data_IF_315514068394
#
_entry.id   IF_315514068394
#
_cell.length_a   1.000
_cell.length_b   1.000
_cell.length_c   1.000
_cell.angle_alpha   90.00
_cell.angle_beta   90.00
_cell.angle_gamma   90.00
#
_symmetry.space_group_name_H-M   'P 1'
#
loop_
_entity.id
_entity.type
_entity.pdbx_description
1 polymer ?
#
# COMPACT_ATOMS: atom_id res chain seq x y z
N UNK A 1 -17.46 -27.70 -38.29
CA UNK A 1 -18.11 -26.18 -38.05
C UNK A 1 -18.25 -26.37 -36.40
N UNK A 2 -18.66 -27.15 -35.49
CA UNK A 2 -18.87 -27.18 -34.24
C UNK A 2 -17.59 -27.47 -33.40
N UNK A 3 -16.31 -27.84 -33.71
CA UNK A 3 -15.14 -28.37 -33.25
C UNK A 3 -14.23 -26.83 -32.95
N UNK A 4 -14.72 -26.37 -33.94
CA UNK A 4 -14.20 -24.88 -34.19
C UNK A 4 -14.97 -23.34 -33.53
N UNK A 5 -16.18 -24.13 -33.41
CA UNK A 5 -17.02 -22.90 -32.32
C UNK A 5 -16.96 -23.20 -31.21
N UNK A 6 -16.49 -24.42 -30.78
CA UNK A 6 -16.38 -24.89 -29.31
C UNK A 6 -14.60 -24.46 -29.48
N UNK A 7 -13.20 -24.28 -29.63
CA UNK A 7 -12.31 -23.87 -29.67
C UNK A 7 -11.89 -22.48 -29.81
N UNK A 8 -13.32 -21.83 -30.42
CA UNK A 8 -13.39 -20.36 -30.05
C UNK A 8 -13.89 -19.83 -29.33
N UNK A 9 -14.96 -20.68 -28.32
CA UNK A 9 -15.55 -20.42 -27.26
C UNK A 9 -14.62 -20.43 -25.83
N UNK A 10 -13.68 -21.84 -25.68
CA UNK A 10 -12.65 -21.98 -25.10
C UNK A 10 -11.77 -21.07 -25.17
N UNK A 11 -11.28 -21.02 -26.04
CA UNK A 11 -10.35 -19.29 -26.13
C UNK A 11 -11.05 -17.84 -25.34
N UNK A 12 -12.39 -17.91 -25.90
CA UNK A 12 -12.60 -16.89 -25.78
C UNK A 12 -13.30 -16.54 -24.20
N UNK A 13 -13.28 -17.74 -22.97
CA UNK A 13 -14.00 -17.99 -22.06
C UNK A 13 -12.30 -17.64 -21.09
N UNK A 14 -11.13 -18.48 -21.98
CA UNK A 14 -9.81 -18.07 -21.45
C UNK A 14 -9.36 -16.93 -21.11
N UNK A 15 -9.63 -15.96 -21.71
CA UNK A 15 -9.03 -14.57 -22.16
C UNK A 15 -10.04 -13.79 -21.14
N UNK A 16 -11.18 -14.22 -21.33
CA UNK A 16 -12.00 -13.07 -20.16
C UNK A 16 -12.14 -13.59 -18.91
N UNK A 17 -11.73 -14.74 -18.39
CA UNK A 17 -10.81 -15.18 -17.03
C UNK A 17 -9.78 -14.48 -16.42
N UNK A 18 -8.89 -14.56 -17.76
CA UNK A 18 -7.43 -13.99 -17.48
C UNK A 18 -7.44 -12.33 -17.06
N UNK A 19 -8.44 -12.01 -18.11
CA UNK A 19 -9.10 -10.36 -17.93
C UNK A 19 -9.38 -10.34 -16.45
N UNK A 20 -10.50 -10.95 -16.23
CA UNK A 20 -10.91 -10.39 -14.72
C UNK A 20 -9.78 -10.89 -13.69
N UNK A 21 -9.08 -11.82 -13.75
CA UNK A 21 -8.18 -12.28 -12.56
C UNK A 21 -7.16 -11.23 -12.31
N UNK A 22 -6.86 -11.17 -13.61
CA UNK A 22 -5.60 -9.37 -13.78
C UNK A 22 -6.13 -8.19 -13.28
N UNK A 23 -7.68 -8.12 -13.58
CA UNK A 23 -8.97 -7.18 -12.84
C UNK A 23 -8.81 -7.26 -11.38
N UNK A 24 -9.23 -8.53 -10.76
CA UNK A 24 -9.24 -8.45 -9.56
C UNK A 24 -7.95 -8.23 -8.79
N UNK A 25 -6.60 -8.73 -9.38
CA UNK A 25 -5.91 -8.37 -8.97
C UNK A 25 -5.11 -7.40 -8.96
N UNK A 26 -5.40 -6.35 -9.74
CA UNK A 26 -5.07 -5.17 -9.58
C UNK A 26 -5.71 -4.23 -8.82
N UNK A 27 -6.97 -4.67 -8.78
CA UNK A 27 -7.96 -3.40 -7.62
C UNK A 27 -7.97 -4.28 -6.35
N UNK A 28 -7.95 -5.87 -6.33
CA UNK A 28 -8.48 -6.41 -4.92
C UNK A 28 -8.28 -5.61 -4.00
N UNK A 29 -6.94 -5.55 -3.71
CA UNK A 29 -5.98 -4.32 -2.32
C UNK A 29 -6.73 -3.32 -2.37
N UNK A 30 -7.19 -2.39 -3.14
CA UNK A 30 -8.11 -1.42 -3.17
C UNK A 30 -9.10 -0.96 -2.81
N UNK A 31 -10.07 -1.50 -3.23
CA UNK A 31 -11.36 -2.06 -2.57
C UNK A 31 -11.55 -1.43 -1.30
N UNK A 32 -10.92 -2.48 0.07
CA UNK A 32 -11.19 -2.05 1.18
C UNK A 32 -11.09 -0.38 1.37
N UNK A 33 -10.43 0.57 0.97
CA UNK A 33 -9.77 1.38 0.98
C UNK A 33 -11.18 2.72 0.42
N UNK A 34 -11.96 2.22 -0.13
CA UNK A 34 -12.94 3.06 -0.90
C UNK A 34 -13.63 3.34 -0.06
N UNK A 35 -14.49 2.85 0.71
CA UNK A 35 -15.78 2.94 2.08
C UNK A 35 -14.58 3.44 3.01
N UNK A 36 -13.51 2.87 3.44
CA UNK A 36 -13.03 4.02 4.54
C UNK A 36 -12.65 5.63 4.12
N UNK A 37 -12.06 5.72 2.95
CA UNK A 37 -12.38 6.90 2.47
C UNK A 37 -13.50 8.09 2.21
N UNK A 38 -14.37 7.10 2.20
CA UNK A 38 -15.69 7.99 1.86
C UNK A 38 -16.34 7.86 3.35
N UNK A 39 -15.63 7.30 4.51
CA UNK A 39 -16.25 7.21 5.25
C UNK A 39 -15.65 8.44 6.26
N UNK A 40 -14.32 8.57 5.88
CA UNK A 40 -13.29 9.86 6.82
C UNK A 40 -14.05 11.24 6.21
N UNK A 41 -14.11 11.19 4.73
CA UNK A 41 -14.51 12.42 4.18
C UNK A 41 -16.14 12.48 4.92
N UNK A 42 -16.89 11.84 5.51
CA UNK A 42 -18.18 11.94 5.36
C UNK A 42 -18.35 12.78 6.73
N UNK A 43 -17.68 11.61 7.66
CA UNK A 43 -17.80 11.69 9.07
C UNK A 43 -17.13 13.03 10.07
N UNK A 44 -15.87 13.20 8.65
CA UNK A 44 -15.11 14.49 8.77
C UNK A 44 -14.18 14.22 10.10
N UNK A 45 -13.83 12.75 10.46
CA UNK A 45 -13.61 12.32 11.68
C UNK A 45 -11.98 11.00 10.92
N UNK A 46 -10.70 11.08 11.41
CA UNK A 46 -9.28 10.67 11.19
C UNK A 46 -9.12 9.85 12.05
N UNK A 47 -9.50 9.94 13.39
CA UNK A 47 -8.94 9.27 14.49
C UNK A 47 -9.07 7.85 14.89
N UNK A 48 -10.06 7.16 13.38
CA UNK A 48 -9.98 5.70 13.40
C UNK A 48 -9.45 5.32 12.50
N UNK A 49 -8.76 5.48 11.48
CA UNK A 49 -7.70 5.09 10.88
C UNK A 49 -5.94 5.48 11.26
N UNK A 50 -5.41 4.25 11.01
CA UNK A 50 -4.39 4.36 11.33
C UNK A 50 -2.93 4.74 9.74
N UNK A 51 -2.26 5.93 10.02
CA UNK A 51 -1.24 6.47 8.96
C UNK A 51 -0.23 5.31 9.26
N UNK A 52 0.16 4.79 9.92
CA UNK A 52 1.10 3.54 9.74
C UNK A 52 0.85 2.28 9.04
N UNK A 53 -0.61 1.95 8.17
CA UNK A 53 -0.81 0.88 7.71
C UNK A 53 -0.72 1.29 6.03
N UNK A 54 -0.83 2.53 6.28
CA UNK A 54 -0.60 3.85 4.92
C UNK A 54 1.05 3.53 4.87
N UNK A 55 1.85 3.67 5.69
CA UNK A 55 3.75 3.82 6.03
C UNK A 55 3.50 2.33 5.22
N UNK A 56 3.02 0.83 5.92
CA UNK A 56 3.78 -0.20 6.22
C UNK A 56 3.22 -0.65 4.24
N UNK A 57 2.04 -0.16 3.65
CA UNK A 57 1.70 -0.48 2.98
C UNK A 57 3.00 0.04 1.49
N UNK A 58 2.78 1.74 1.70
CA UNK A 58 3.79 2.49 1.08
C UNK A 58 5.21 1.80 0.76
N UNK A 59 5.45 1.33 1.83
CA UNK A 59 7.08 0.72 1.55
C UNK A 59 7.15 -0.87 0.79
N UNK A 60 6.11 -1.45 1.63
CA UNK A 60 5.66 -2.78 1.19
C UNK A 60 6.04 -2.76 -0.41
N UNK A 61 4.51 -1.81 -1.43
CA UNK A 61 4.48 -1.82 -2.52
C UNK A 61 6.09 -1.14 -2.97
N UNK A 62 6.18 -0.43 -2.44
CA UNK A 62 8.12 0.64 -2.80
C UNK A 62 8.78 -0.38 -3.15
N UNK A 63 9.45 -1.62 -2.07
CA UNK A 63 9.96 -2.78 -2.28
C UNK A 63 9.38 -3.43 -3.09
N UNK A 64 8.50 -4.03 -3.81
CA UNK A 64 7.94 -4.96 -4.67
C UNK A 64 8.12 -4.09 -6.27
N UNK A 65 8.33 -2.85 -6.54
CA UNK A 65 8.68 -2.37 -7.32
C UNK A 65 9.88 -2.18 -7.89
N UNK A 66 11.17 -1.80 -6.34
CA UNK A 66 12.31 -2.38 -6.77
C UNK A 66 12.73 -3.82 -6.83
N UNK A 67 12.31 -4.60 -6.48
CA UNK A 67 11.86 -6.35 -6.52
C UNK A 67 12.17 -6.80 -7.98
N UNK A 68 10.84 -6.00 -8.72
CA UNK A 68 10.69 -6.02 -9.69
C UNK A 68 12.06 -6.31 -11.01
N UNK A 69 12.67 -5.07 -10.58
CA UNK A 69 13.93 -4.73 -11.36
C UNK A 69 14.95 -6.00 -11.32
N UNK A 70 15.24 -6.63 -10.37
CA UNK A 70 16.13 -7.60 -10.10
C UNK A 70 15.00 -8.70 -10.62
N UNK A 71 13.71 -9.37 -10.50
CA UNK A 71 13.38 -10.54 -10.74
C UNK A 71 11.86 -10.38 -10.81
N UNK A 72 11.90 -10.32 -12.26
CA UNK A 72 10.38 -9.79 -13.35
C UNK A 72 9.56 -10.80 -12.33
N UNK A 73 8.29 -9.82 -12.22
CA UNK A 73 6.99 -11.19 -11.86
C UNK A 73 5.79 -10.39 -12.75
N UNK A 74 5.05 -10.92 -12.55
CA UNK A 74 3.78 -10.79 -13.61
C UNK A 74 3.71 -9.57 -13.36
N UNK A 75 3.00 -8.36 -14.58
CA UNK A 75 2.88 -6.90 -15.04
C UNK A 75 1.52 -6.39 -14.05
N UNK A 76 0.44 -7.41 -14.03
CA UNK A 76 -1.04 -7.09 -12.60
C UNK A 76 -0.12 -6.69 -11.52
N UNK A 77 0.59 -7.48 -10.73
CA UNK A 77 1.10 -7.02 -9.02
C UNK A 77 1.89 -5.99 -9.16
N UNK A 78 2.69 -5.64 -10.64
CA UNK A 78 3.58 -4.45 -10.62
C UNK A 78 2.34 -2.87 -10.70
N UNK A 79 1.33 -3.25 -11.14
CA UNK A 79 0.10 -2.08 -11.39
C UNK A 79 -0.68 -2.06 -10.46
N UNK A 80 -0.80 -3.01 -9.54
CA UNK A 80 -1.62 -3.20 -8.35
C UNK A 80 -0.72 -2.14 -7.32
N UNK A 81 0.89 -2.79 -7.19
CA UNK A 81 1.42 -1.85 -6.07
C UNK A 81 1.77 -0.33 -6.92
N UNK A 82 1.95 0.48 -7.72
CA UNK A 82 1.37 1.92 -8.41
C UNK A 82 0.62 2.11 -7.76
N UNK A 83 -1.04 1.06 -8.07
CA UNK A 83 -2.27 2.31 -7.41
C UNK A 83 -2.27 1.50 -6.34
N UNK A 84 -1.74 1.03 -5.37
CA UNK A 84 -1.70 0.78 -3.96
C UNK A 84 -1.52 2.05 -3.67
N UNK A 85 0.25 2.72 -4.19
CA UNK A 85 0.94 3.34 -3.45
C UNK A 85 0.23 4.77 -3.49
N UNK A 86 -0.44 4.89 -4.60
CA UNK A 86 -1.33 6.31 -5.23
C UNK A 86 -2.45 6.16 -4.32
N UNK A 87 -3.54 5.15 -3.66
CA UNK A 87 -4.45 5.05 -2.76
C UNK A 87 -3.65 5.36 -1.65
N UNK A 88 -2.93 5.00 -1.19
CA UNK A 88 -2.51 5.34 0.12
C UNK A 88 -2.04 6.78 0.39
N UNK A 89 -1.50 7.29 -0.73
CA UNK A 89 -0.86 8.56 -0.62
C UNK A 89 -2.37 9.91 -0.54
N UNK A 90 -3.50 9.20 -1.43
CA UNK A 90 -4.55 9.75 -1.25
C UNK A 90 -5.44 9.92 -0.25
N UNK A 91 -4.90 8.12 0.78
CA UNK A 91 -5.63 8.30 2.13
C UNK A 91 -4.51 9.18 3.33
N UNK A 92 -3.40 9.19 3.00
CA UNK A 92 -3.15 9.98 4.01
C UNK A 92 -3.53 11.48 3.70
N UNK A 93 -3.48 12.12 2.48
CA UNK A 93 -3.57 13.73 2.48
C UNK A 93 -5.34 13.84 2.74
N UNK A 94 -5.93 13.07 2.23
CA UNK A 94 -7.32 13.03 3.11
C UNK A 94 -7.13 13.38 4.88
N UNK A 95 -6.87 12.11 5.47
CA UNK A 95 -6.37 12.04 6.64
C UNK A 95 -5.83 13.35 7.53
N UNK A 96 -4.66 13.90 6.72
CA UNK A 96 -3.60 15.01 7.64
C UNK A 96 -4.95 15.98 6.82
N UNK A 97 -5.45 16.58 6.09
CA UNK A 97 -6.27 17.49 5.41
C UNK A 97 -7.73 18.06 6.79
N UNK A 98 -8.01 16.33 6.99
CA UNK A 98 -9.43 16.39 8.06
C UNK A 98 -8.99 16.59 9.27
N UNK A 99 -7.86 15.89 9.68
CA UNK A 99 -6.90 16.10 11.34
C UNK A 99 -6.49 17.61 11.59
N UNK A 100 -6.09 18.36 10.59
CA UNK A 100 -5.94 19.88 10.13
C UNK A 100 -7.17 20.71 11.02
N UNK A 101 -7.91 20.27 9.87
CA UNK A 101 -9.09 21.20 10.60
C UNK A 101 -10.15 21.21 11.23
N UNK A 102 -9.88 19.89 12.10
CA UNK A 102 -10.51 19.83 13.46
C UNK A 102 -9.39 20.11 14.58
N UNK A 103 -8.47 20.31 14.50
CA UNK A 103 -7.37 20.90 15.34
C UNK A 103 -7.78 22.59 15.98
N UNK A 104 -8.46 21.94 16.66
CA UNK A 104 -9.31 23.83 17.18
C UNK A 104 -8.20 24.35 17.66
N UNK A 105 -6.79 23.30 18.07
CA UNK A 105 -5.71 24.25 18.89
C UNK A 105 -4.48 24.02 18.04
N UNK A 106 -4.16 25.29 17.21
CA UNK A 106 -2.89 25.08 16.29
C UNK A 106 -2.00 24.54 16.60
N UNK A 107 -1.41 23.42 16.92
CA UNK A 107 -0.10 22.77 18.19
C UNK A 107 1.38 23.37 17.10
N UNK A 108 2.47 23.04 17.50
CA UNK A 108 3.98 23.06 16.50
C UNK A 108 3.54 22.51 15.30
N UNK A 109 3.46 23.18 14.49
CA UNK A 109 3.55 22.08 13.20
C UNK A 109 5.01 21.03 13.38
N UNK A 110 4.39 20.06 12.85
CA UNK A 110 5.54 18.60 12.92
C UNK A 110 6.04 18.61 11.60
N UNK A 111 6.96 18.63 10.87
CA UNK A 111 7.55 18.77 9.53
C UNK A 111 9.02 17.85 9.37
N UNK A 112 9.00 16.87 8.36
CA UNK A 112 9.43 16.02 8.33
C UNK A 112 11.03 16.43 8.66
N UNK A 113 11.76 17.24 8.77
CA UNK A 113 12.69 17.76 9.01
C UNK A 113 12.71 18.50 10.24
N UNK A 114 11.75 17.90 11.22
CA UNK A 114 12.05 18.23 12.87
C UNK A 114 13.19 17.10 13.19
N UNK A 115 13.28 15.66 12.64
CA UNK A 115 14.15 15.11 13.33
C UNK A 115 14.03 14.64 14.44
N UNK A 116 12.64 14.48 15.13
CA UNK A 116 12.04 13.92 16.19
C UNK A 116 12.03 12.50 15.84
N UNK A 117 12.52 11.38 16.58
CA UNK A 117 11.57 10.16 16.37
C UNK A 117 10.85 9.95 17.16
N UNK A 118 9.79 10.61 17.97
CA UNK A 118 8.66 10.62 18.52
C UNK A 118 7.60 10.66 17.79
N UNK A 119 7.65 11.87 17.01
CA UNK A 119 6.62 11.82 15.94
C UNK A 119 6.75 11.47 14.61
N UNK A 120 7.48 10.48 14.38
CA UNK A 120 7.59 9.88 13.12
C UNK A 120 6.37 9.27 12.71
N UNK A 121 5.82 9.59 11.38
CA UNK A 121 4.90 9.60 10.74
C UNK A 121 3.87 10.20 11.09
N UNK A 122 4.07 11.16 11.77
CA UNK A 122 2.55 11.75 13.02
C UNK A 122 3.26 13.67 12.57
N UNK A 123 3.49 13.71 10.86
CA UNK A 123 3.68 14.80 10.49
C UNK A 123 2.11 15.49 10.39
N UNK A 124 2.45 17.34 10.43
CA UNK A 124 0.89 17.94 10.24
C UNK A 124 1.03 18.35 8.57
N UNK A 125 1.79 18.02 7.70
CA UNK A 125 1.52 18.42 5.93
C UNK A 125 1.81 17.01 5.56
N UNK A 126 1.41 16.72 4.43
CA UNK A 126 1.03 15.76 3.48
C UNK A 126 2.53 15.89 2.83
N UNK A 127 3.15 16.88 2.69
CA UNK A 127 4.30 16.64 1.85
C UNK A 127 4.89 16.20 2.77
N UNK A 128 5.47 16.28 4.00
CA UNK A 128 6.73 15.62 4.42
C UNK A 128 6.32 14.07 4.69
N UNK A 129 5.02 13.31 4.09
CA UNK A 129 5.05 11.84 3.68
C UNK A 129 5.26 11.58 2.40
N UNK A 130 5.21 12.53 1.60
CA UNK A 130 5.74 12.44 0.19
C UNK A 130 7.68 12.56 0.24
N UNK A 131 7.97 13.46 0.51
CA UNK A 131 9.75 13.49 1.50
C UNK A 131 9.83 12.62 2.12
N UNK A 132 9.74 12.09 2.62
CA UNK A 132 9.92 10.91 3.40
C UNK A 132 10.15 9.92 2.51
N UNK A 133 9.11 9.28 1.34
CA UNK A 133 8.68 8.27 1.15
C UNK A 133 9.82 8.43 -0.46
N UNK A 134 9.97 9.53 -1.07
CA UNK A 134 10.70 9.76 -1.82
C UNK A 134 12.39 9.33 -1.15
N UNK A 135 12.81 10.06 0.00
CA UNK A 135 13.86 9.75 0.34
C UNK A 135 14.15 8.08 0.56
N UNK A 136 13.12 7.98 0.74
CA UNK A 136 13.23 6.22 1.01
C UNK A 136 13.36 5.48 -0.34
N UNK A 137 12.92 5.91 -1.23
CA UNK A 137 12.64 4.93 -2.48
C UNK A 137 13.87 5.97 -3.15
N UNK A 138 14.91 6.85 -3.07
CA UNK A 138 15.90 7.21 -3.67
C UNK A 138 16.67 6.11 -2.97
N UNK A 139 17.31 6.23 -1.60
CA UNK A 139 18.37 5.00 -0.97
C UNK A 139 18.03 3.91 -1.07
N UNK A 140 16.90 3.33 -1.48
CA UNK A 140 16.42 1.74 -1.98
C UNK A 140 16.83 1.59 -3.18
N UNK A 141 16.60 2.23 -3.79
CA UNK A 141 17.38 2.46 -5.13
C UNK A 141 18.23 2.39 -5.43
N UNK A 142 18.80 3.22 -5.17
CA UNK A 142 20.94 3.08 -5.27
C UNK A 142 20.90 2.43 -4.64
N UNK A 143 20.68 1.21 -3.17
CA UNK A 143 21.27 -0.11 -3.04
C UNK A 143 20.94 -0.82 -4.11
N UNK A 144 19.91 -0.70 -4.41
CA UNK A 144 19.11 -1.77 -5.73
C UNK A 144 19.90 -1.77 -6.52
N UNK A 145 20.31 -0.67 -7.13
CA UNK A 145 21.23 -0.55 -8.38
C UNK A 145 22.60 -1.29 -7.85
N UNK A 146 23.22 -0.70 -7.00
CA UNK A 146 24.17 -1.55 -6.50
C UNK A 146 24.54 -3.18 -6.22
N UNK A 147 23.49 -3.78 -5.67
CA UNK A 147 23.36 -4.69 -5.50
C UNK A 147 22.64 -5.96 -6.09
N UNK A 148 21.88 -5.08 -7.46
CA UNK A 148 21.30 -5.93 -8.46
C UNK A 148 21.83 -7.16 -8.97
N UNK A 149 22.87 -8.00 -8.96
CA UNK A 149 23.68 -8.62 -9.34
C UNK A 149 23.95 -9.90 -7.78
N UNK A 150 23.17 -9.35 -6.96
CA UNK A 150 23.81 -10.10 -5.88
C UNK A 150 22.03 -10.94 -5.67
N UNK A 151 21.99 -12.03 -5.79
CA UNK A 151 21.01 -12.63 -5.81
C UNK A 151 20.20 -12.64 -4.44
N UNK A 152 20.77 -12.77 -3.04
CA UNK A 152 20.82 -13.06 -1.50
C UNK A 152 19.95 -11.24 -1.32
N UNK A 153 20.90 -10.53 -1.79
CA UNK A 153 19.70 -9.30 -1.58
C UNK A 153 18.63 -9.09 -1.91
N UNK A 154 18.46 -9.10 -3.56
CA UNK A 154 16.96 -9.11 -4.27
C UNK A 154 15.86 -10.03 -3.30
N UNK A 155 16.42 -11.01 -3.18
CA UNK A 155 15.55 -12.38 -2.72
C UNK A 155 14.90 -11.48 -1.27
N UNK A 156 16.03 -11.09 -0.38
CA UNK A 156 15.65 -10.40 0.58
C UNK A 156 14.78 -8.99 0.57
N UNK A 157 14.88 -8.07 -0.32
CA UNK A 157 13.97 -6.99 -0.74
C UNK A 157 12.66 -7.81 -1.30
N UNK A 158 12.55 -8.70 -1.92
CA UNK A 158 11.29 -9.49 -2.36
C UNK A 158 10.76 -10.21 -1.05
N UNK A 159 11.73 -10.68 -0.10
CA UNK A 159 11.05 -10.93 1.36
C UNK A 159 10.47 -10.20 2.05
N UNK A 160 11.07 -9.01 2.61
CA UNK A 160 10.72 -7.62 2.97
C UNK A 160 9.64 -6.76 2.71
N UNK A 161 9.34 -6.98 1.13
CA UNK A 161 8.12 -6.62 0.83
C UNK A 161 6.84 -7.41 1.39
N UNK A 162 7.13 -8.68 1.14
CA UNK A 162 5.93 -9.33 1.21
C UNK A 162 5.45 -9.40 2.78
N UNK A 163 6.76 -9.38 3.98
CA UNK A 163 6.87 -9.49 5.14
C UNK A 163 6.01 -8.14 5.94
N UNK A 164 6.51 -7.02 5.10
CA UNK A 164 5.66 -5.60 5.63
C UNK A 164 4.50 -6.10 5.56
N UNK A 165 3.92 -6.67 4.60
CA UNK A 165 2.35 -6.39 3.76
C UNK A 165 1.82 -7.37 4.87
N UNK A 166 2.22 -8.63 4.96
CA UNK A 166 2.11 -9.83 6.11
C UNK A 166 1.40 -8.98 7.30
N UNK A 167 2.56 -8.09 7.60
CA UNK A 167 2.00 -7.76 9.20
C UNK A 167 1.01 -6.80 9.03
N UNK A 168 0.48 -6.60 8.26
CA UNK A 168 -1.07 -5.45 8.56
C UNK A 168 -1.85 -6.48 9.07
N UNK A 169 -2.14 -8.00 8.74
CA UNK A 169 -2.90 -8.44 9.42
C UNK A 169 -2.65 -9.18 10.57
N UNK A 170 -1.29 -9.02 11.20
CA UNK A 170 -1.26 -9.01 12.51
C UNK A 170 -1.76 -8.74 13.73
N UNK A 171 -1.95 -7.40 13.45
CA UNK A 171 -2.73 -6.82 14.91
C UNK A 171 -3.65 -7.41 15.23
N UNK A 172 -4.65 -7.24 13.96
CA UNK A 172 -5.78 -7.90 13.83
C UNK A 172 -6.38 -8.71 13.81
N UNK A 173 -5.52 -10.05 13.92
CA UNK A 173 -5.58 -11.33 14.30
C UNK A 173 -5.25 -11.21 15.60
N UNK A 174 -4.07 -10.34 16.68
CA UNK A 174 -4.03 -10.73 17.70
C UNK A 174 -4.95 -9.91 18.78
N UNK A 175 -5.72 -8.96 18.23
CA UNK A 175 -6.86 -8.15 18.69
C UNK A 175 -7.91 -9.24 18.93
N UNK A 176 -8.65 -9.73 17.61
CA UNK A 176 -9.61 -11.12 17.56
C UNK A 176 -9.21 -11.96 19.02
N UNK A 177 -7.95 -12.73 18.59
CA UNK A 177 -7.40 -13.55 19.86
C UNK A 177 -7.87 -13.17 20.72
N UNK A 178 -7.31 -12.11 21.25
CA UNK A 178 -7.77 -11.35 23.02
C UNK A 178 -8.67 -11.17 23.23
N UNK A 179 -9.74 -10.23 22.31
CA UNK A 179 -10.97 -10.23 22.55
C UNK A 179 -12.28 -11.04 22.80
N UNK A 180 -11.35 -12.58 21.90
CA UNK A 180 -12.91 -13.56 21.95
C UNK A 180 -13.83 -13.72 20.97
N UNK A 181 -14.02 -12.35 20.13
CA UNK A 181 -15.00 -11.80 19.27
C UNK A 181 -14.19 -11.43 17.93
N UNK A 182 -15.29 -11.66 17.10
CA UNK A 182 -15.09 -11.23 15.50
C UNK A 182 -16.00 -10.03 15.32
N UNK A 183 -16.24 -9.15 16.37
CA UNK A 183 -16.80 -7.78 15.91
C UNK A 183 -15.51 -7.06 15.29
N UNK A 184 -15.97 -6.53 14.21
CA UNK A 184 -15.02 -5.31 13.63
C UNK A 184 -14.33 -6.13 12.47
N UNK A 185 -14.36 -7.43 11.70
CA UNK A 185 -13.63 -7.83 10.77
C UNK A 185 -14.91 -7.50 9.60
#
# INVERSE_FOLDING_TARGET
>A
MDALLEELSEISVSKVVKWVCAGAMIFGGVVPYIPQYREIKRTEDAEGFSLFVCLALLVANTLRILFWFGKQYEIPLLVQSIIMNITMFAMIHLCVNVRNRNQIIRGRDRVFTDFDRRYFWAWTDFISYVDFMLLFTIICSALTYLFIDFMPYVELIGFLAVFTEALLGAPQVLCNYRNKSTEGM
#
